data_IF_251877933397
#
_entry.id   IF_251877933397
#
_cell.length_a   1.000
_cell.length_b   1.000
_cell.length_c   1.000
_cell.angle_alpha   90.00
_cell.angle_beta   90.00
_cell.angle_gamma   90.00
#
_symmetry.space_group_name_H-M   'P 1'
#
loop_
_entity.id
_entity.type
_entity.pdbx_description
1 polymer ?
#
# COMPACT_ATOMS: atom_id res chain seq x y z
N UNK A 1 7.68 -4.40 -2.13
CA UNK A 1 6.55 -3.36 -2.07
C UNK A 1 6.39 -3.18 -0.34
N UNK A 2 6.36 -2.08 -0.09
CA UNK A 2 6.73 -1.40 1.44
C UNK A 2 5.43 -1.42 2.19
N UNK A 3 4.95 -2.75 2.04
CA UNK A 3 2.96 -2.39 2.13
C UNK A 3 3.17 -3.65 3.61
N UNK A 4 2.92 -3.71 4.77
CA UNK A 4 2.07 -4.72 5.96
C UNK A 4 0.33 -4.57 5.28
N UNK A 5 0.38 -6.12 4.03
CA UNK A 5 -0.44 -6.65 3.69
C UNK A 5 -0.85 -8.37 3.19
N UNK A 6 -1.49 -8.93 4.55
CA UNK A 6 -1.36 -10.25 4.44
C UNK A 6 -2.89 -10.34 3.71
N UNK A 7 -3.02 -11.41 3.14
CA UNK A 7 -4.08 -12.28 2.34
C UNK A 7 -3.75 -13.90 2.31
N UNK A 8 -4.72 -14.61 2.79
CA UNK A 8 -4.86 -15.76 2.16
C UNK A 8 -5.22 -16.35 1.02
N UNK A 9 -4.84 -16.95 0.02
CA UNK A 9 -4.62 -17.74 -1.37
C UNK A 9 -4.74 -18.53 -1.27
N UNK A 10 -6.29 -19.59 -1.86
CA UNK A 10 -6.36 -20.59 -2.01
C UNK A 10 -6.44 -21.15 -3.34
N UNK A 11 -5.43 -22.20 -3.79
CA UNK A 11 -5.55 -22.65 -4.77
C UNK A 11 -5.72 -24.48 -4.98
N UNK A 12 -6.81 -24.43 -5.85
CA UNK A 12 -7.21 -25.31 -6.23
C UNK A 12 -6.92 -25.78 -7.45
N UNK A 13 -6.56 -27.29 -7.47
CA UNK A 13 -6.81 -28.18 -9.16
C UNK A 13 -7.62 -29.26 -9.13
N UNK A 14 -8.39 -29.16 -10.11
CA UNK A 14 -9.18 -30.25 -10.53
C UNK A 14 -8.36 -31.54 -10.28
N UNK A 15 -8.58 -32.61 -10.03
CA UNK A 15 -8.27 -34.07 -9.40
C UNK A 15 -8.03 -34.86 -11.07
N UNK A 16 -8.78 -34.99 -11.77
CA UNK A 16 -9.03 -35.18 -13.14
C UNK A 16 -7.98 -34.52 -14.07
N UNK A 17 -7.16 -33.38 -13.95
CA UNK A 17 -6.17 -32.94 -14.73
C UNK A 17 -5.17 -34.12 -14.81
N UNK A 18 -4.78 -34.61 -13.79
CA UNK A 18 -3.72 -35.62 -13.65
C UNK A 18 -2.29 -34.70 -13.00
N UNK A 19 -2.49 -33.01 -12.82
CA UNK A 19 -1.41 -32.68 -12.23
C UNK A 19 -0.60 -32.63 -11.58
N UNK A 20 0.82 -33.15 -11.16
CA UNK A 20 1.56 -33.43 -10.23
C UNK A 20 1.37 -32.42 -8.74
N UNK A 21 1.59 -33.01 -8.21
CA UNK A 21 1.47 -31.98 -6.32
C UNK A 21 2.18 -30.56 -6.71
N UNK A 22 1.91 -29.05 -6.79
CA UNK A 22 2.46 -27.81 -6.71
C UNK A 22 3.06 -27.54 -5.58
N UNK A 23 4.65 -27.38 -6.39
CA UNK A 23 6.00 -26.82 -5.85
C UNK A 23 5.49 -25.34 -5.26
N UNK A 24 5.09 -24.84 -3.42
CA UNK A 24 5.66 -23.43 -3.36
C UNK A 24 6.44 -23.26 -2.75
N UNK A 25 7.84 -23.76 -2.75
CA UNK A 25 8.85 -23.64 -2.09
C UNK A 25 9.82 -22.03 -2.76
N UNK A 26 9.36 -21.19 -1.91
CA UNK A 26 9.67 -19.92 -1.57
C UNK A 26 8.61 -19.24 -1.72
N UNK A 27 7.67 -19.59 -1.90
CA UNK A 27 6.18 -18.70 -1.36
C UNK A 27 5.81 -18.74 -0.17
N UNK A 28 6.07 -19.81 0.12
CA UNK A 28 5.56 -20.46 1.82
C UNK A 28 6.49 -20.69 2.59
N UNK A 29 6.19 -20.35 3.88
CA UNK A 29 7.43 -20.87 4.92
C UNK A 29 7.89 -22.09 4.95
N UNK A 30 8.95 -22.87 5.54
CA UNK A 30 9.02 -23.65 5.67
C UNK A 30 8.18 -24.94 6.68
N UNK A 31 7.32 -25.39 6.06
CA UNK A 31 6.44 -26.39 6.98
C UNK A 31 4.72 -25.83 6.55
N UNK A 32 4.48 -25.06 5.96
CA UNK A 32 3.36 -25.08 5.12
C UNK A 32 2.71 -23.72 5.94
N UNK A 33 3.00 -23.54 6.98
CA UNK A 33 2.76 -22.26 7.76
C UNK A 33 3.33 -21.40 6.87
N UNK A 34 2.51 -20.05 6.50
CA UNK A 34 2.69 -18.98 5.64
C UNK A 34 3.09 -17.79 6.55
N UNK A 35 3.71 -17.73 7.70
CA UNK A 35 3.46 -16.59 8.45
C UNK A 35 5.15 -16.29 8.70
N UNK A 36 5.52 -15.28 7.87
CA UNK A 36 6.74 -14.74 7.56
C UNK A 36 7.93 -14.32 6.75
N UNK A 37 7.30 -15.25 5.35
CA UNK A 37 9.45 -15.10 4.27
C UNK A 37 8.33 -14.22 2.94
N UNK A 38 8.75 -13.02 2.76
CA UNK A 38 8.58 -12.07 2.23
C UNK A 38 9.12 -12.44 0.90
N UNK A 39 8.15 -12.30 -0.31
CA UNK A 39 8.55 -12.44 -1.65
C UNK A 39 9.98 -11.71 -2.07
N UNK A 40 10.97 -11.81 -2.41
CA UNK A 40 12.67 -12.07 -2.30
C UNK A 40 12.50 -10.23 -3.09
N UNK A 41 13.35 -9.76 -2.01
CA UNK A 41 13.20 -8.46 -2.69
C UNK A 41 13.38 -7.66 -1.31
N UNK A 42 14.38 -6.14 -0.81
CA UNK A 42 14.17 -5.85 0.41
C UNK A 42 12.79 -5.04 0.89
N UNK A 43 11.61 -5.26 -0.15
CA UNK A 43 10.60 -4.79 0.34
C UNK A 43 10.24 -2.99 -0.05
N UNK A 44 11.50 -2.70 -0.74
CA UNK A 44 11.73 -1.26 -0.23
C UNK A 44 11.35 -0.46 0.54
N UNK A 45 11.21 0.96 0.86
CA UNK A 45 10.94 1.73 2.12
C UNK A 45 9.68 2.18 1.40
N UNK A 46 8.82 2.73 1.93
CA UNK A 46 7.77 4.19 1.68
C UNK A 46 8.43 5.53 1.21
N UNK A 47 9.90 5.56 1.82
CA UNK A 47 10.74 6.77 1.42
C UNK A 47 10.77 6.77 -0.28
N UNK A 48 11.15 5.44 -0.59
CA UNK A 48 11.50 4.99 -2.10
C UNK A 48 10.75 5.22 -3.01
N UNK A 49 8.82 5.36 -2.27
CA UNK A 49 7.97 5.27 -3.39
C UNK A 49 7.63 6.66 -3.69
N UNK A 50 7.69 7.33 -3.05
CA UNK A 50 7.34 8.78 -2.68
C UNK A 50 7.70 9.20 -4.12
N UNK A 51 6.87 10.59 -4.46
CA UNK A 51 7.20 11.56 -5.89
C UNK A 51 7.42 13.02 -5.26
N UNK A 52 8.48 13.34 -5.88
CA UNK A 52 9.12 14.52 -5.50
C UNK A 52 8.64 15.32 -4.75
N UNK A 53 8.80 16.46 -3.62
CA UNK A 53 7.61 17.01 -2.56
C UNK A 53 7.42 18.27 -3.04
N UNK A 54 7.83 18.57 -4.05
CA UNK A 54 7.22 19.69 -4.89
C UNK A 54 6.23 19.51 -6.35
N UNK A 55 6.26 18.20 -6.23
CA UNK A 55 5.59 17.79 -7.56
C UNK A 55 3.94 18.57 -7.25
N UNK A 56 3.49 18.94 -8.31
CA UNK A 56 2.01 18.95 -8.55
C UNK A 56 0.74 18.18 -7.37
N UNK A 57 1.35 16.70 -7.73
CA UNK A 57 0.30 15.64 -7.59
C UNK A 57 0.20 15.50 -5.71
N UNK A 58 1.65 15.67 -5.43
CA UNK A 58 2.02 15.74 -3.88
C UNK A 58 0.98 17.30 -3.33
N UNK A 59 1.32 18.55 -4.03
CA UNK A 59 0.38 19.04 -3.71
C UNK A 59 -0.98 19.15 -3.59
N UNK A 60 -1.37 18.62 -4.59
CA UNK A 60 -2.99 18.21 -4.32
C UNK A 60 -3.21 17.14 -3.41
N UNK A 61 -2.43 16.27 -3.24
CA UNK A 61 -2.40 15.32 -1.84
C UNK A 61 -2.25 15.83 -0.66
N UNK A 62 -2.35 16.79 -0.39
CA UNK A 62 -2.02 18.20 1.35
C UNK A 62 -3.59 17.87 1.24
N UNK A 63 -3.76 17.79 2.71
CA UNK A 63 -5.32 18.24 3.62
C UNK A 63 -5.56 19.63 3.18
N UNK A 64 -6.74 20.17 3.06
CA UNK A 64 -7.52 21.18 2.80
C UNK A 64 -6.66 21.84 4.49
N UNK A 65 -7.70 23.54 4.40
CA UNK A 65 -7.55 23.94 5.68
C UNK A 65 -8.55 23.20 7.02
N UNK A 66 -9.64 23.16 6.34
CA UNK A 66 -11.22 22.79 6.68
C UNK A 66 -10.65 21.19 7.04
N UNK A 67 -9.92 20.36 6.35
CA UNK A 67 -9.73 19.11 6.74
C UNK A 67 -8.87 18.72 7.58
N UNK A 68 -7.41 19.27 7.69
CA UNK A 68 -6.64 19.81 9.00
C UNK A 68 -7.36 19.93 10.27
N UNK A 69 -8.19 21.40 10.56
CA UNK A 69 -8.91 21.67 11.63
C UNK A 69 -10.05 20.51 11.93
N UNK A 70 -10.72 19.45 11.04
CA UNK A 70 -11.47 18.48 11.40
C UNK A 70 -10.37 17.61 12.36
N UNK A 71 -9.01 17.08 11.32
CA UNK A 71 -8.24 15.96 12.17
C UNK A 71 -7.98 16.65 13.41
N UNK A 72 -7.88 17.81 13.68
CA UNK A 72 -7.67 18.69 15.35
C UNK A 72 -8.64 18.27 16.30
N UNK A 73 -9.69 18.60 15.67
CA UNK A 73 -10.80 18.10 16.80
C UNK A 73 -10.80 16.50 16.56
N UNK A 74 -10.80 15.78 15.56
CA UNK A 74 -10.88 14.22 16.15
C UNK A 74 -9.78 13.78 17.03
N UNK A 75 -8.70 14.74 16.96
CA UNK A 75 -7.65 14.38 17.47
C UNK A 75 -7.61 14.78 19.29
N UNK A 76 -8.44 15.94 20.03
CA UNK A 76 -8.87 16.40 21.01
C UNK A 76 -9.87 15.75 21.56
N UNK A 77 -10.76 14.95 20.66
CA UNK A 77 -11.84 14.23 20.85
C UNK A 77 -11.99 12.91 21.33
N UNK A 78 -10.78 12.23 20.84
CA UNK A 78 -10.40 10.91 20.94
C UNK A 78 -8.99 10.92 21.86
N UNK A 79 -8.10 12.03 22.13
CA UNK A 79 -7.17 11.49 22.52
C UNK A 79 -6.01 10.70 22.06
N UNK A 80 -5.79 11.12 20.60
CA UNK A 80 -4.79 10.80 19.74
C UNK A 80 -3.95 12.06 18.85
N UNK A 81 -2.98 11.58 18.46
CA UNK A 81 -2.06 12.46 17.90
C UNK A 81 -1.67 12.34 15.99
N UNK A 82 -1.14 13.22 15.51
CA UNK A 82 -0.73 13.01 14.64
C UNK A 82 0.35 11.52 14.19
N UNK A 83 1.20 11.56 15.20
CA UNK A 83 2.24 10.59 14.95
C UNK A 83 1.50 9.19 14.99
N UNK A 84 0.91 8.89 15.61
CA UNK A 84 -0.24 7.85 15.78
C UNK A 84 -0.95 7.39 14.41
N UNK A 85 -1.02 8.73 13.43
CA UNK A 85 -1.51 8.48 12.14
C UNK A 85 -0.59 8.56 10.85
N UNK A 86 0.78 8.54 11.00
CA UNK A 86 2.12 8.67 10.54
C UNK A 86 2.29 7.33 9.57
N UNK A 87 2.96 7.45 7.92
CA UNK A 87 3.13 6.23 7.75
C UNK A 87 4.64 6.40 8.17
N UNK A 88 4.95 5.76 8.65
CA UNK A 88 6.73 5.44 9.21
C UNK A 88 7.48 5.23 7.17
N UNK A 89 8.66 6.42 7.16
CA UNK A 89 9.00 6.50 5.68
C UNK A 89 10.16 5.28 5.43
N UNK A 90 10.84 4.73 6.52
CA UNK A 90 11.82 3.92 6.09
C UNK A 90 11.60 2.41 6.84
N UNK A 91 10.28 2.48 7.33
CA UNK A 91 9.48 1.07 7.35
C UNK A 91 8.39 0.56 6.33
N UNK A 92 7.30 -0.88 6.13
CA UNK A 92 6.26 -0.66 5.49
C UNK A 92 5.22 0.12 5.61
N UNK A 93 4.63 0.52 4.81
CA UNK A 93 3.19 1.43 4.95
C UNK A 93 2.24 0.04 6.16
N UNK A 94 1.48 0.52 6.73
CA UNK A 94 0.19 -0.02 6.53
C UNK A 94 -0.70 -0.47 5.59
N UNK A 95 -1.76 -1.61 5.82
CA UNK A 95 -2.59 -1.86 4.27
C UNK A 95 -3.54 -0.33 4.23
N UNK A 96 -3.31 -0.24 2.35
CA UNK A 96 -4.88 0.70 2.00
C UNK A 96 -5.91 0.51 2.20
N UNK A 97 -6.75 1.31 2.65
CA UNK A 97 -7.84 0.99 2.87
C UNK A 97 -8.97 2.05 1.86
N UNK A 98 -9.91 1.38 1.64
CA UNK A 98 -10.70 1.53 0.57
C UNK A 98 -11.59 3.12 0.69
N UNK A 99 -11.68 3.42 1.93
CA UNK A 99 -11.87 4.72 2.27
C UNK A 99 -10.44 5.67 2.41
N UNK A 100 -9.59 5.50 2.05
CA UNK A 100 -8.56 6.23 2.32
C UNK A 100 -8.25 7.46 2.07
N UNK A 101 -8.67 8.29 1.20
CA UNK A 101 -8.52 9.88 1.07
C UNK A 101 -10.01 10.21 1.99
N UNK A 102 -10.33 9.45 2.93
CA UNK A 102 -11.27 10.83 3.58
C UNK A 102 -10.57 10.99 5.13
N UNK A 103 -10.52 11.60 5.64
CA UNK A 103 -10.03 12.90 6.57
C UNK A 103 -10.81 12.03 8.21
N UNK A 104 -12.04 11.95 7.73
CA UNK A 104 -13.19 11.41 8.45
C UNK A 104 -12.90 10.02 9.56
N UNK A 105 -11.57 9.19 8.61
CA UNK A 105 -11.63 7.99 8.42
C UNK A 105 -10.55 7.87 9.88
N UNK A 106 -10.75 7.31 11.18
CA UNK A 106 -9.94 7.09 11.80
C UNK A 106 -8.97 5.37 11.65
N UNK A 107 -8.03 5.45 11.23
CA UNK A 107 -7.30 4.39 10.34
C UNK A 107 -6.83 5.14 9.28
N UNK A 108 -7.40 5.67 8.34
CA UNK A 108 -6.27 6.77 7.29
C UNK A 108 -5.29 7.40 8.42
N UNK A 109 -3.88 7.37 7.47
CA UNK A 109 -2.74 7.32 7.45
C UNK A 109 -1.98 8.62 6.85
N UNK A 110 -1.23 9.37 7.16
CA UNK A 110 -0.53 10.43 6.70
C UNK A 110 1.09 10.54 6.11
N UNK A 111 1.43 10.95 4.88
CA UNK A 111 2.54 11.51 5.17
C UNK A 111 2.92 13.24 5.85
N UNK A 112 3.68 12.43 6.85
CA UNK A 112 4.09 13.39 7.59
C UNK A 112 5.76 14.41 7.57
N UNK A 113 6.53 13.46 6.61
CA UNK A 113 7.49 14.02 6.16
C UNK A 113 8.03 13.45 4.81
N UNK A 114 8.29 14.45 3.87
CA UNK A 114 8.90 13.84 2.51
C UNK A 114 9.91 13.08 2.33
N UNK A 115 10.31 12.85 0.90
CA UNK A 115 11.41 11.88 0.73
C UNK A 115 12.89 12.60 1.09
N UNK A 116 12.40 13.87 0.79
CA UNK A 116 13.77 15.21 0.72
C UNK A 116 13.69 15.62 2.10
N UNK A 117 13.24 15.13 3.33
CA UNK A 117 12.99 15.77 4.52
C UNK A 117 12.15 17.19 4.78
N UNK A 118 11.47 17.13 3.91
CA UNK A 118 10.21 18.38 3.92
C UNK A 118 9.43 17.83 5.08
N UNK A 119 9.00 18.82 5.90
CA UNK A 119 8.54 18.68 7.52
C UNK A 119 6.87 18.87 6.62
N UNK A 120 5.77 18.46 7.42
CA UNK A 120 4.48 18.60 7.11
C UNK A 120 3.37 18.23 8.35
N UNK A 121 3.74 18.78 9.27
CA UNK A 121 3.06 18.78 10.25
C UNK A 121 2.61 19.42 10.81
N UNK A 122 1.71 20.42 9.79
CA UNK A 122 0.90 21.60 10.30
C UNK A 122 1.16 23.13 10.65
N UNK A 123 2.76 22.99 10.32
CA UNK A 123 3.60 24.26 10.32
C UNK A 123 3.39 24.80 9.12
N UNK A 124 4.26 24.81 8.30
CA UNK A 124 4.17 25.53 6.96
C UNK A 124 3.64 24.78 5.70
N UNK A 125 3.53 23.42 5.78
CA UNK A 125 2.36 22.20 5.41
C UNK A 125 2.30 21.75 6.20
N UNK A 126 0.62 21.11 5.58
CA UNK A 126 -0.43 20.56 5.81
C UNK A 126 0.49 18.42 5.91
N UNK A 127 -0.17 17.75 6.77
CA UNK A 127 0.15 16.60 6.42
C UNK A 127 -1.11 15.78 5.07
N UNK A 128 -0.12 14.80 4.47
CA UNK A 128 -0.86 14.18 2.98
C UNK A 128 -0.80 13.16 2.78
N UNK A 129 -2.13 12.98 2.01
CA UNK A 129 -2.02 11.26 1.27
C UNK A 129 -1.11 10.77 0.46
N UNK A 130 -0.70 10.00 0.73
CA UNK A 130 -0.48 9.17 -0.73
C UNK A 130 -0.70 9.77 -1.54
N UNK A 131 -0.35 9.77 -3.16
CA UNK A 131 -0.83 10.32 -4.20
C UNK A 131 -1.26 9.13 -5.06
N UNK A 132 -2.11 9.19 -6.17
CA UNK A 132 -2.72 7.57 -6.49
C UNK A 132 -1.62 7.12 -7.22
N UNK A 133 -0.05 7.55 -7.81
CA UNK A 133 0.56 7.20 -8.11
C UNK A 133 1.46 6.38 -6.70
N UNK A 134 1.36 6.94 -6.10
CA UNK A 134 2.43 6.46 -4.49
C UNK A 134 1.72 5.34 -4.20
N UNK A 135 0.24 5.50 -4.43
CA UNK A 135 -0.54 4.25 -4.20
C UNK A 135 -0.66 3.00 -5.12
N UNK A 136 -0.18 3.09 -6.55
CA UNK A 136 0.16 2.59 -6.99
C UNK A 136 1.63 1.68 -7.02
N UNK A 137 2.58 2.68 -6.86
CA UNK A 137 3.49 1.87 -6.67
C UNK A 137 3.76 1.01 -5.12
N UNK A 138 2.87 1.57 -4.00
CA UNK A 138 2.95 0.55 -2.63
C UNK A 138 1.86 -0.81 -2.88
N UNK A 139 1.27 -0.93 -4.22
CA UNK A 139 0.50 -1.74 -4.24
C UNK A 139 1.67 -3.08 -5.38
N UNK A 140 2.86 -2.08 -5.84
CA UNK A 140 3.67 -2.77 -6.88
C UNK A 140 3.03 -2.86 -8.18
N UNK A 141 2.29 -1.83 -8.54
CA UNK A 141 2.29 -1.37 -9.85
C UNK A 141 3.45 -0.84 -10.57
N UNK A 142 4.10 -1.30 -12.10
CA UNK A 142 4.77 -0.89 -12.73
C UNK A 142 4.28 0.83 -13.28
N UNK A 143 5.35 1.47 -13.19
CA UNK A 143 5.44 2.90 -13.38
C UNK A 143 4.84 3.22 -14.79
N UNK A 144 5.09 2.47 -15.79
CA UNK A 144 3.87 2.74 -17.02
C UNK A 144 2.22 2.59 -16.86
N UNK A 145 1.48 1.51 -15.89
CA UNK A 145 0.28 1.48 -15.23
C UNK A 145 -0.29 2.76 -15.29
N UNK A 146 -1.19 3.22 -16.14
CA UNK A 146 -2.12 4.08 -16.67
C UNK A 146 -3.43 4.23 -15.34
N UNK A 147 -2.96 5.22 -14.27
CA UNK A 147 -4.34 5.71 -13.10
C UNK A 147 -5.47 6.01 -13.92
N UNK A 148 -6.48 5.76 -14.07
CA UNK A 148 -7.94 5.62 -14.36
C UNK A 148 -8.45 8.07 -13.90
N UNK A 149 -8.88 8.08 -14.73
CA UNK A 149 -9.52 9.12 -14.57
C UNK A 149 -8.75 10.63 -13.62
N UNK A 150 -9.67 10.93 -12.66
CA UNK A 150 -8.64 12.20 -11.52
C UNK A 150 -8.04 11.27 -10.86
N UNK A 151 -7.59 10.11 -10.30
CA UNK A 151 -7.20 9.31 -9.36
C UNK A 151 -8.06 9.12 -8.13
N UNK A 152 -9.15 9.79 -8.33
CA UNK A 152 -9.82 9.79 -6.47
C UNK A 152 -10.83 8.06 -6.71
N UNK A 153 -11.29 7.43 -7.80
CA UNK A 153 -11.41 6.67 -8.11
C UNK A 153 -10.54 5.38 -7.58
N UNK A 154 -9.02 5.46 -8.02
CA UNK A 154 -8.26 4.58 -7.42
C UNK A 154 -8.14 4.00 -6.14
N UNK A 155 -7.82 5.32 -5.13
CA UNK A 155 -7.57 5.06 -3.60
C UNK A 155 -8.40 3.92 -3.38
N UNK A 156 -9.72 3.82 -3.97
CA UNK A 156 -10.76 2.58 -3.80
C UNK A 156 -10.77 1.60 -3.90
N UNK A 157 -10.03 1.34 -5.46
CA UNK A 157 -9.76 0.03 -6.35
C UNK A 157 -8.32 -0.34 -5.43
N UNK A 158 -7.37 0.33 -5.24
CA UNK A 158 -6.16 0.04 -4.62
C UNK A 158 -6.23 -0.55 -3.35
N UNK A 159 -7.86 0.07 -2.51
CA UNK A 159 -7.78 -0.59 -1.07
C UNK A 159 -8.11 -1.62 -0.74
N UNK A 160 -8.92 -2.33 -2.23
CA UNK A 160 -9.74 -3.53 -2.25
C UNK A 160 -9.49 -4.40 -2.94
N UNK A 161 -7.82 -3.93 -3.59
CA UNK A 161 -7.31 -5.11 -4.72
C UNK A 161 -6.66 -5.65 -4.24
N UNK A 162 -6.11 -7.08 -4.64
CA UNK A 162 -4.55 -7.75 -4.13
C UNK A 162 -3.43 -7.31 -4.31
N UNK A 163 -2.31 -7.37 -4.11
CA UNK A 163 -1.13 -6.57 -4.59
C UNK A 163 -0.49 -7.92 -5.98
N UNK A 164 -0.53 -6.98 -7.12
CA UNK A 164 0.06 -7.58 -8.53
C UNK A 164 0.96 -8.47 -8.25
N UNK A 165 2.07 -8.54 -7.42
CA UNK A 165 3.56 -9.41 -7.90
C UNK A 165 3.08 -10.46 -6.76
N UNK A 166 2.27 -10.47 -6.00
CA UNK A 166 1.52 -11.74 -4.86
C UNK A 166 1.22 -12.42 -5.73
N UNK A 167 0.40 -11.90 -6.51
CA UNK A 167 -1.04 -12.99 -7.70
C UNK A 167 0.19 -13.41 -8.64
N UNK A 168 1.63 -12.73 -9.38
CA UNK A 168 2.08 -12.62 -10.23
C UNK A 168 2.73 -14.17 -9.60
N UNK A 169 3.48 -14.34 -8.12
CA UNK A 169 4.50 -15.07 -7.76
C UNK A 169 3.45 -16.29 -7.65
N UNK A 170 1.93 -16.44 -7.25
CA UNK A 170 1.21 -17.74 -7.35
C UNK A 170 0.95 -18.08 -8.50
N UNK A 171 0.68 -17.12 -9.64
CA UNK A 171 0.69 -17.54 -10.98
C UNK A 171 1.62 -18.60 -11.76
N UNK A 172 3.23 -17.83 -11.34
CA UNK A 172 3.92 -18.72 -11.69
C UNK A 172 4.27 -19.93 -11.90
N UNK A 173 3.51 -20.14 -9.95
CA UNK A 173 3.44 -21.54 -9.29
C UNK A 173 2.18 -22.34 -10.00
N UNK A 174 1.46 -22.12 -10.72
CA UNK A 174 0.41 -22.39 -11.07
C UNK A 174 0.65 -22.83 -12.16
N UNK A 175 1.44 -21.98 -13.61
CA UNK A 175 1.74 -21.84 -14.91
C UNK A 175 2.96 -23.20 -14.90
N UNK A 176 3.48 -22.99 -13.93
CA UNK A 176 4.51 -23.75 -14.27
C UNK A 176 3.85 -25.66 -13.77
N UNK A 177 3.19 -25.78 -12.79
CA UNK A 177 2.89 -26.99 -12.28
C UNK A 177 1.37 -27.61 -13.89
N UNK A 178 1.19 -26.22 -14.58
CA UNK A 178 0.72 -27.38 -16.13
C UNK A 178 1.11 -27.16 -16.70
N UNK A 179 2.96 -27.30 -16.83
CA UNK A 179 3.40 -27.24 -17.82
C UNK A 179 3.88 -25.92 -19.22
N UNK A 180 3.37 -25.16 -18.53
CA UNK A 180 3.28 -23.96 -19.17
C UNK A 180 4.56 -22.70 -18.83
#
# INVERSE_FOLDING_TARGET
MPQQRERVYMVGLRKDACVGPMDWTGLCGEGGDTSGRAVAGDGGSVRGILEPAESAAVAVAEISAEQWAALQRQFAARGCTLREREIALDGKAPPLISGYRNVGNITAKYICEEADGTRRDGGERRPRFLTPRECARLMGLPEWYRIPGDGLGFYKQAGNAVCPPVVEAVGERLLAALGL
#
